data_IF_040648561196
#
_entry.id   IF_040648561196
#
_cell.length_a   1.000
_cell.length_b   1.000
_cell.length_c   1.000
_cell.angle_alpha   90.00
_cell.angle_beta   90.00
_cell.angle_gamma   90.00
#
_symmetry.space_group_name_H-M   'P 1'
#
loop_
_entity.id
_entity.type
_entity.pdbx_description
1 polymer ?
#
# COMPACT_ATOMS: atom_id res chain seq x y z
N UNK A 1 52.01 -0.77 1.64
CA UNK A 1 50.49 -1.32 1.90
C UNK A 1 50.82 -2.76 1.28
N UNK A 2 49.96 -2.90 2.88
CA UNK A 2 49.59 -4.75 2.74
C UNK A 2 48.53 -5.38 1.66
N UNK A 3 49.75 -6.30 0.83
CA UNK A 3 48.26 -6.89 -0.05
C UNK A 3 47.12 -7.51 0.43
N UNK A 4 47.00 -7.25 1.47
CA UNK A 4 45.81 -7.61 2.68
C UNK A 4 44.72 -6.89 2.35
N UNK A 5 45.04 -5.38 2.56
CA UNK A 5 44.09 -4.10 2.04
C UNK A 5 43.39 -4.38 1.06
N UNK A 6 44.18 -4.37 -0.14
CA UNK A 6 44.20 -4.20 -1.46
C UNK A 6 42.79 -5.87 -1.59
N UNK A 7 43.03 -6.91 -1.21
CA UNK A 7 42.01 -7.71 -1.29
C UNK A 7 40.65 -7.81 -0.63
N UNK A 8 40.74 -7.16 0.64
CA UNK A 8 39.73 -6.77 1.34
C UNK A 8 38.93 -5.29 0.65
N UNK A 9 39.49 -4.62 -0.04
CA UNK A 9 38.44 -3.59 -0.41
C UNK A 9 37.80 -4.10 -1.99
N UNK A 10 38.48 -5.18 -2.79
CA UNK A 10 37.88 -5.33 -3.71
C UNK A 10 37.04 -6.68 -3.52
N UNK A 11 36.45 -7.41 -1.93
CA UNK A 11 35.60 -7.95 -2.35
C UNK A 11 34.53 -6.92 -1.71
N UNK A 12 35.23 -6.56 -0.59
CA UNK A 12 33.89 -4.90 -0.68
C UNK A 12 32.85 -4.12 -1.88
N UNK A 13 33.47 -3.81 -2.96
CA UNK A 13 33.54 -3.26 -3.48
C UNK A 13 32.24 -4.85 -4.59
N UNK A 14 32.48 -5.45 -4.40
CA UNK A 14 32.01 -6.38 -5.30
C UNK A 14 30.92 -6.77 -4.62
N UNK A 15 31.51 -6.84 -2.99
CA UNK A 15 29.86 -7.09 -2.19
C UNK A 15 28.28 -6.13 -2.87
N UNK A 16 28.70 -4.67 -2.91
CA UNK A 16 28.21 -3.45 -2.89
C UNK A 16 27.76 -3.46 -4.44
N UNK A 17 28.44 -3.95 -5.58
CA UNK A 17 27.56 -4.28 -6.58
C UNK A 17 26.82 -5.02 -6.61
N UNK A 18 27.09 -6.07 -6.08
CA UNK A 18 25.95 -7.45 -6.43
C UNK A 18 24.42 -6.87 -4.99
N UNK A 19 25.13 -6.17 -4.15
CA UNK A 19 23.64 -5.40 -3.70
C UNK A 19 22.89 -4.46 -4.53
N UNK A 20 23.38 -3.88 -5.23
CA UNK A 20 23.01 -3.06 -6.12
C UNK A 20 22.32 -3.48 -7.35
N UNK A 21 23.28 -4.39 -7.99
CA UNK A 21 22.36 -5.29 -8.74
C UNK A 21 20.87 -6.16 -8.95
N UNK A 22 21.06 -6.83 -7.28
CA UNK A 22 19.61 -7.07 -6.98
C UNK A 22 18.51 -6.30 -7.10
N UNK A 23 18.90 -5.34 -7.18
CA UNK A 23 17.63 -4.58 -7.68
C UNK A 23 17.12 -3.93 -9.31
N UNK A 24 18.14 -4.72 -10.10
CA UNK A 24 17.87 -4.65 -11.25
C UNK A 24 16.48 -5.54 -11.54
N UNK A 25 15.55 -6.16 -11.14
CA UNK A 25 14.57 -6.74 -10.62
C UNK A 25 13.47 -6.06 -11.43
N UNK A 26 12.30 -6.14 -11.97
CA UNK A 26 10.84 -5.97 -12.07
C UNK A 26 10.34 -5.51 -11.03
N UNK A 27 10.17 -6.15 -10.25
CA UNK A 27 10.02 -6.05 -8.61
C UNK A 27 11.20 -5.72 -7.54
N UNK A 28 10.90 -4.20 -7.14
CA UNK A 28 11.94 -3.44 -6.39
C UNK A 28 12.03 -4.13 -5.16
N UNK A 29 11.28 -4.51 -4.49
CA UNK A 29 10.61 -4.92 -2.83
C UNK A 29 11.71 -6.14 -3.06
N UNK A 30 11.22 -7.22 -4.05
CA UNK A 30 12.17 -8.16 -4.47
C UNK A 30 14.10 -8.39 -4.06
N UNK A 31 14.16 -6.77 -4.81
CA UNK A 31 15.21 -6.66 -4.86
C UNK A 31 16.10 -6.38 -3.69
N UNK A 32 15.08 -5.30 -2.72
CA UNK A 32 16.11 -4.73 -1.25
C UNK A 32 15.64 -6.19 -0.62
N UNK A 33 14.61 -7.02 -0.70
CA UNK A 33 14.68 -8.09 0.10
C UNK A 33 16.34 -9.14 -0.55
N UNK A 34 16.35 -9.03 -1.50
CA UNK A 34 17.59 -9.39 -2.29
C UNK A 34 18.79 -8.97 -1.31
N UNK A 35 18.74 -7.66 -1.60
CA UNK A 35 19.84 -7.37 -1.08
C UNK A 35 19.81 -7.34 0.30
N UNK A 36 19.22 -7.53 1.30
CA UNK A 36 19.27 -7.75 2.97
C UNK A 36 19.70 -9.05 3.02
N UNK A 37 19.01 -10.10 1.88
CA UNK A 37 19.95 -11.60 2.61
C UNK A 37 21.09 -11.46 1.89
N UNK A 38 21.75 -10.53 1.27
CA UNK A 38 23.08 -11.06 0.37
C UNK A 38 23.77 -10.44 1.64
N UNK A 39 23.80 -9.62 2.37
CA UNK A 39 24.31 -8.56 3.65
C UNK A 39 23.71 -9.78 4.73
N UNK A 40 23.34 -10.16 4.95
CA UNK A 40 23.03 -11.60 6.04
C UNK A 40 24.28 -12.53 5.48
N UNK A 41 24.22 -12.76 4.45
CA UNK A 41 25.31 -13.87 4.24
C UNK A 41 26.69 -13.29 4.25
N UNK A 42 27.10 -11.95 3.77
CA UNK A 42 28.41 -11.46 3.54
C UNK A 42 28.79 -11.42 5.38
N UNK A 43 27.65 -10.79 6.22
CA UNK A 43 28.10 -10.92 7.63
C UNK A 43 27.99 -11.78 8.26
N UNK A 44 27.40 -12.83 7.73
CA UNK A 44 27.21 -14.46 8.68
C UNK A 44 26.15 -14.31 10.16
N UNK A 45 25.31 -12.92 10.11
CA UNK A 45 24.63 -12.37 10.75
C UNK A 45 23.25 -13.59 10.89
N UNK A 46 22.64 -13.08 12.43
CA UNK A 46 21.46 -14.36 13.00
C UNK A 46 20.50 -13.56 11.74
N UNK A 47 20.21 -12.14 12.09
CA UNK A 47 19.10 -11.46 11.47
C UNK A 47 19.12 -10.00 10.98
N UNK A 48 18.81 -9.56 10.06
CA UNK A 48 18.73 -7.94 9.64
C UNK A 48 17.18 -7.85 9.52
N UNK A 49 16.96 -6.39 10.09
CA UNK A 49 15.81 -5.92 10.18
C UNK A 49 15.61 -4.40 10.00
N UNK A 50 15.11 -3.78 8.88
CA UNK A 50 14.78 -2.59 7.97
C UNK A 50 13.94 -2.06 8.99
N UNK A 51 13.72 -1.15 9.43
CA UNK A 51 13.09 0.06 10.43
C UNK A 51 12.43 1.45 9.80
N UNK A 52 11.61 1.50 9.30
CA UNK A 52 11.35 3.07 8.78
C UNK A 52 10.13 3.81 9.73
N UNK A 53 10.39 5.19 9.77
CA UNK A 53 9.92 6.25 10.27
C UNK A 53 9.11 6.51 10.18
N UNK A 54 7.74 6.09 11.01
CA UNK A 54 6.24 6.85 10.34
C UNK A 54 5.95 7.91 10.84
N UNK A 55 4.46 8.48 10.77
CA UNK A 55 4.32 9.95 10.83
C UNK A 55 3.99 10.31 12.00
N UNK A 56 4.22 8.96 12.81
CA UNK A 56 4.68 9.55 14.26
C UNK A 56 5.56 9.87 15.01
N UNK A 57 6.87 9.59 14.32
CA UNK A 57 7.88 9.46 15.08
C UNK A 57 8.52 8.20 15.20
N UNK A 58 7.32 7.26 15.33
CA UNK A 58 8.36 6.08 15.79
C UNK A 58 8.60 5.01 14.48
N UNK A 59 9.61 4.46 14.78
CA UNK A 59 10.51 3.33 14.06
C UNK A 59 9.70 1.96 14.18
N UNK A 60 8.84 1.33 12.64
CA UNK A 60 8.06 0.14 12.49
C UNK A 60 9.08 -0.41 11.53
N UNK A 61 8.70 -1.59 12.11
CA UNK A 61 9.55 -2.17 10.90
C UNK A 61 8.93 -2.69 9.59
N UNK A 62 9.92 -2.51 8.63
CA UNK A 62 9.19 -2.52 7.13
C UNK A 62 9.75 -3.74 6.07
N UNK A 63 11.12 -4.14 6.61
CA UNK A 63 11.36 -5.86 6.18
C UNK A 63 12.38 -6.11 7.16
N UNK A 64 11.71 -7.52 7.38
CA UNK A 64 12.52 -8.19 8.21
C UNK A 64 12.75 -10.02 7.59
N UNK A 65 14.21 -10.17 7.31
CA UNK A 65 14.58 -11.52 7.47
C UNK A 65 14.77 -12.54 9.19
N UNK A 66 13.77 -12.72 9.74
CA UNK A 66 13.17 -12.82 11.04
C UNK A 66 12.75 -14.06 11.04
N UNK A 67 12.91 -15.43 11.49
CA UNK A 67 12.11 -16.82 11.90
C UNK A 67 11.41 -16.60 13.36
N UNK A 68 11.74 -15.22 14.01
CA UNK A 68 11.36 -15.44 15.88
C UNK A 68 10.39 -14.23 15.87
N UNK A 69 9.10 -14.37 15.77
CA UNK A 69 7.59 -12.88 16.23
C UNK A 69 8.35 -12.49 17.91
N UNK A 70 9.17 -12.69 18.84
CA UNK A 70 9.38 -12.39 20.20
C UNK A 70 10.64 -11.75 19.90
N UNK A 71 11.81 -11.70 18.99
CA UNK A 71 13.03 -10.92 18.84
C UNK A 71 12.77 -9.82 18.16
N UNK A 72 11.63 -9.80 16.86
CA UNK A 72 11.32 -8.68 16.57
C UNK A 72 10.49 -7.73 17.31
N UNK A 73 9.69 -7.76 18.87
CA UNK A 73 9.01 -7.08 19.54
C UNK A 73 10.02 -6.48 20.38
N UNK A 74 11.13 -6.80 20.64
CA UNK A 74 12.36 -6.71 21.62
C UNK A 74 13.43 -5.64 21.04
N UNK A 75 13.49 -6.16 19.60
CA UNK A 75 14.37 -5.41 18.85
C UNK A 75 13.88 -3.58 18.61
N UNK A 76 12.30 -4.28 18.31
CA UNK A 76 11.65 -3.09 17.90
C UNK A 76 11.82 -1.90 18.98
N UNK A 77 11.08 -2.07 20.31
CA UNK A 77 11.07 -1.57 21.51
C UNK A 77 12.46 -1.00 21.45
N UNK A 78 13.64 -1.91 21.47
CA UNK A 78 14.93 -1.09 21.85
C UNK A 78 15.38 -0.42 20.73
N UNK A 79 14.94 -0.18 19.41
CA UNK A 79 15.55 0.74 18.55
C UNK A 79 14.63 1.90 18.39
N UNK A 80 12.66 2.29 19.15
CA UNK A 80 12.35 3.34 19.39
C UNK A 80 13.09 3.77 20.80
N UNK A 81 13.91 2.94 21.32
CA UNK A 81 14.26 3.23 22.69
C UNK A 81 15.54 4.19 22.67
N UNK A 82 16.28 3.83 21.82
CA UNK A 82 17.58 4.37 21.14
C UNK A 82 17.48 5.35 19.71
N UNK A 83 16.52 5.48 19.31
CA UNK A 83 16.31 5.66 17.85
C UNK A 83 17.41 7.22 18.04
N UNK A 84 17.08 7.65 18.99
CA UNK A 84 17.84 9.93 18.87
C UNK A 84 19.06 9.57 19.27
N UNK A 85 19.76 8.33 19.42
CA UNK A 85 21.71 8.03 19.55
C UNK A 85 22.08 7.70 17.60
N UNK A 86 20.80 6.87 17.90
CA UNK A 86 21.33 6.57 16.48
C UNK A 86 21.06 7.39 15.31
N UNK A 87 20.06 7.96 15.56
CA UNK A 87 20.03 9.58 14.57
C UNK A 87 21.38 10.52 14.51
N UNK A 88 22.10 10.30 15.84
CA UNK A 88 22.76 11.51 16.00
C UNK A 88 24.12 10.70 15.80
N UNK A 89 24.64 9.19 15.52
CA UNK A 89 25.68 8.68 16.13
C UNK A 89 26.48 8.53 13.96
N UNK A 90 25.30 8.17 13.52
CA UNK A 90 24.98 7.34 12.47
C UNK A 90 24.97 6.12 12.59
N UNK A 91 25.73 5.65 13.27
CA UNK A 91 25.40 3.65 13.57
C UNK A 91 25.81 3.97 15.04
N UNK A 92 24.89 3.10 15.85
CA UNK A 92 25.44 2.60 17.22
C UNK A 92 25.34 1.18 17.18
N UNK A 93 26.47 0.40 18.40
CA UNK A 93 26.81 -0.38 18.32
C UNK A 93 26.38 -0.90 19.77
N UNK A 94 25.80 -2.49 20.13
CA UNK A 94 25.87 -2.94 21.59
C UNK A 94 26.47 -4.31 20.99
N UNK A 95 27.60 -4.53 21.80
CA UNK A 95 28.31 -5.51 21.86
C UNK A 95 27.88 -6.27 23.34
N UNK A 96 26.96 -6.43 23.94
CA UNK A 96 26.52 -7.55 25.18
C UNK A 96 25.65 -8.40 24.78
N UNK A 97 24.99 -9.30 25.59
CA UNK A 97 23.69 -10.25 25.83
C UNK A 97 23.16 -9.24 25.92
N UNK A 98 22.02 -8.64 24.91
CA UNK A 98 20.48 -8.08 25.32
C UNK A 98 19.74 -9.13 25.61
N UNK A 99 19.24 -10.76 24.82
CA UNK A 99 18.69 -11.65 25.24
C UNK A 99 18.97 -13.21 24.80
N UNK A 100 18.85 -13.65 25.26
CA UNK A 100 19.40 -15.20 25.77
C UNK A 100 19.90 -15.56 23.96
N UNK A 101 19.14 -15.04 23.39
CA UNK A 101 19.17 -14.68 21.47
C UNK A 101 19.95 -13.87 20.77
N UNK A 102 20.01 -13.00 21.40
CA UNK A 102 21.19 -11.72 20.89
C UNK A 102 22.30 -11.25 21.59
N UNK A 103 23.25 -11.90 20.87
CA UNK A 103 24.39 -11.38 21.56
C UNK A 103 25.02 -9.66 21.17
N UNK A 104 25.05 -9.80 20.10
CA UNK A 104 25.34 -8.15 19.59
C UNK A 104 24.24 -7.12 18.52
N UNK A 105 24.32 -6.36 18.46
CA UNK A 105 23.59 -5.75 17.38
C UNK A 105 24.26 -4.52 17.29
N UNK A 106 24.17 -4.38 15.86
CA UNK A 106 25.15 -2.96 15.02
C UNK A 106 23.68 -2.53 14.59
N UNK A 107 23.48 -0.87 14.86
CA UNK A 107 22.18 -0.13 14.35
C UNK A 107 23.25 0.56 13.36
N UNK A 108 22.32 0.81 11.87
CA UNK A 108 23.16 2.03 10.99
C UNK A 108 21.63 2.72 10.88
N UNK A 109 21.76 4.00 10.94
CA UNK A 109 20.97 5.22 10.42
C UNK A 109 21.30 5.41 8.72
N UNK A 110 20.00 5.51 7.74
CA UNK A 110 19.98 5.88 6.57
C UNK A 110 18.80 6.72 6.41
N UNK A 111 19.63 7.77 5.98
CA UNK A 111 18.35 9.03 5.42
C UNK A 111 18.32 9.19 4.24
N UNK A 112 17.09 8.81 3.52
CA UNK A 112 16.18 9.01 2.27
C UNK A 112 16.05 10.44 2.00
N UNK A 113 15.61 11.14 1.15
CA UNK A 113 15.06 11.90 0.62
C UNK A 113 13.66 12.41 1.30
N UNK A 114 12.56 11.13 1.53
CA UNK A 114 11.48 11.39 2.41
C UNK A 114 11.22 10.56 3.32
N UNK A 115 12.11 9.51 3.81
CA UNK A 115 12.32 8.74 4.96
C UNK A 115 13.19 8.53 5.29
N UNK A 116 12.95 8.16 6.68
CA UNK A 116 14.19 7.76 7.51
C UNK A 116 14.52 6.17 8.52
N UNK A 117 15.40 5.96 8.43
CA UNK A 117 14.72 4.30 8.30
C UNK A 117 16.51 3.66 9.52
N UNK A 118 16.21 2.67 10.23
CA UNK A 118 17.18 2.37 11.32
C UNK A 118 17.54 0.86 10.37
N UNK A 119 18.62 0.30 10.06
CA UNK A 119 19.18 -0.98 9.65
C UNK A 119 19.74 -1.79 10.91
N UNK A 120 19.06 -3.00 11.66
CA UNK A 120 20.01 -3.43 12.64
C UNK A 120 20.04 -5.16 12.17
N UNK A 121 21.27 -4.84 12.61
CA UNK A 121 22.08 -6.08 12.06
C UNK A 121 22.36 -7.39 13.50
N UNK A 122 21.56 -8.10 13.80
CA UNK A 122 22.15 -8.54 14.84
C UNK A 122 23.15 -10.33 14.87
N UNK A 123 23.73 -10.65 16.15
CA UNK A 123 24.46 -11.96 15.45
C UNK A 123 25.28 -11.65 14.83
N UNK A 124 26.03 -10.62 13.88
CA UNK A 124 26.79 -10.33 13.10
C UNK A 124 28.29 -11.34 13.65
N UNK A 125 29.10 -11.58 12.91
CA UNK A 125 30.40 -12.31 13.27
C UNK A 125 31.57 -11.20 13.34
N UNK A 126 31.53 -11.24 14.71
CA UNK A 126 32.72 -10.39 15.37
C UNK A 126 34.07 -10.64 14.50
N UNK A 127 34.26 -12.17 14.21
CA UNK A 127 35.79 -12.40 13.49
C UNK A 127 35.87 -11.78 12.09
N UNK A 128 35.05 -10.62 11.62
CA UNK A 128 35.26 -9.88 10.56
C UNK A 128 35.57 -8.39 11.35
N UNK A 129 36.60 -8.28 10.91
CA UNK A 129 37.32 -6.95 11.31
C UNK A 129 37.17 -6.17 10.21
N UNK A 130 35.23 -5.66 10.40
CA UNK A 130 34.94 -5.11 9.64
C UNK A 130 36.12 -3.10 9.87
N UNK A 131 36.01 -2.62 8.95
CA UNK A 131 36.64 -1.06 9.19
C UNK A 131 35.42 0.19 9.74
N UNK A 132 35.57 0.86 9.67
CA UNK A 132 34.79 2.22 9.96
C UNK A 132 34.29 2.39 8.23
N UNK A 133 35.41 2.29 7.50
CA UNK A 133 34.80 2.52 5.48
C UNK A 133 33.86 1.66 5.25
N UNK A 134 34.04 0.17 5.65
CA UNK A 134 33.08 -0.90 5.10
C UNK A 134 31.96 -0.32 5.60
N UNK A 135 31.50 -0.01 6.78
CA UNK A 135 30.11 0.39 7.35
C UNK A 135 29.83 1.55 6.93
N UNK A 136 30.94 2.66 6.49
CA UNK A 136 30.46 4.09 6.14
C UNK A 136 29.92 3.74 3.99
N UNK A 137 30.25 2.86 3.60
CA UNK A 137 29.83 2.59 2.02
C UNK A 137 28.42 1.33 2.44
N UNK A 138 28.12 1.13 3.22
CA UNK A 138 26.87 -0.21 3.44
C UNK A 138 26.44 0.69 3.73
N UNK A 139 26.22 2.12 4.24
CA UNK A 139 25.05 3.18 4.47
C UNK A 139 24.77 4.21 3.29
N UNK A 140 26.05 4.12 2.61
CA UNK A 140 25.54 4.52 1.19
C UNK A 140 24.81 3.81 0.41
N UNK A 141 25.33 2.64 0.37
CA UNK A 141 24.99 1.73 -0.83
C UNK A 141 23.02 1.41 -0.62
N UNK A 142 22.91 1.47 0.99
CA UNK A 142 21.83 1.25 1.63
C UNK A 142 20.92 2.25 1.19
N UNK A 143 21.61 3.49 1.61
CA UNK A 143 20.60 5.19 0.91
C UNK A 143 20.21 4.51 -0.51
N UNK A 144 21.12 4.14 -1.65
CA UNK A 144 20.74 3.91 -2.73
C UNK A 144 19.87 3.40 -3.24
N UNK A 145 20.02 2.31 -2.62
CA UNK A 145 18.62 0.82 -2.60
C UNK A 145 17.14 1.45 -2.14
N UNK A 146 17.40 2.05 -0.94
CA UNK A 146 16.19 3.44 -0.21
C UNK A 146 15.67 3.56 -1.05
N UNK A 147 16.33 4.96 -1.90
CA UNK A 147 15.94 5.89 -1.96
C UNK A 147 15.27 5.65 -4.10
N UNK A 148 15.78 4.25 -4.18
CA UNK A 148 15.35 3.68 -5.77
C UNK A 148 14.14 3.15 -5.25
N UNK A 149 13.81 2.29 -4.33
CA UNK A 149 12.75 1.88 -3.67
C UNK A 149 11.44 2.98 -3.05
N UNK A 150 11.93 3.76 -2.94
CA UNK A 150 11.12 5.05 -2.44
C UNK A 150 10.78 5.48 -3.79
N UNK A 151 11.28 5.91 -4.74
CA UNK A 151 11.23 6.43 -5.81
C UNK A 151 9.97 5.20 -7.05
N UNK A 152 10.46 4.24 -6.78
CA UNK A 152 9.48 2.92 -7.31
C UNK A 152 7.94 3.18 -6.60
N UNK A 153 7.83 2.99 -5.33
CA UNK A 153 7.00 3.02 -4.67
C UNK A 153 5.96 3.92 -5.01
N UNK A 154 6.54 5.66 -4.96
CA UNK A 154 5.99 6.99 -5.58
C UNK A 154 5.34 6.61 -7.34
N UNK A 155 6.44 6.49 -8.06
CA UNK A 155 5.63 6.00 -9.56
C UNK A 155 4.67 5.03 -9.57
N UNK A 156 4.59 3.54 -9.23
CA UNK A 156 3.78 2.68 -8.92
C UNK A 156 2.28 3.49 -8.15
N UNK A 157 2.46 3.88 -6.81
CA UNK A 157 1.15 5.00 -6.35
C UNK A 157 0.54 5.80 -7.23
N UNK A 158 1.63 7.04 -8.34
CA UNK A 158 1.06 7.74 -9.74
C UNK A 158 0.23 7.33 -10.80
N UNK A 159 0.75 6.05 -10.55
CA UNK A 159 0.34 5.06 -11.73
C UNK A 159 -0.83 4.32 -11.30
N UNK A 160 -1.14 3.82 -10.79
CA UNK A 160 -2.33 2.92 -10.07
C UNK A 160 -3.62 3.70 -8.58
N UNK A 161 -2.72 4.77 -8.58
CA UNK A 161 -3.69 5.82 -7.64
C UNK A 161 -4.78 6.95 -7.97
N UNK A 162 -6.09 6.84 -7.57
CA UNK A 162 -6.72 7.74 -8.45
C UNK A 162 -6.53 9.20 -7.46
N UNK A 163 -5.81 10.48 -7.60
CA UNK A 163 -5.60 11.43 -7.32
C UNK A 163 -6.92 11.95 -6.30
N UNK A 164 -8.03 12.31 -6.68
CA UNK A 164 -9.37 12.59 -6.08
C UNK A 164 -9.40 12.23 -5.21
N UNK A 165 -9.73 10.73 -5.17
CA UNK A 165 -10.20 10.14 -4.18
C UNK A 165 -9.12 8.87 -3.42
N UNK A 166 -8.02 8.62 -3.71
CA UNK A 166 -7.00 7.77 -3.57
C UNK A 166 -7.55 6.79 -3.01
N UNK A 167 -8.63 6.03 -4.15
CA UNK A 167 -8.49 4.45 -4.17
C UNK A 167 -8.00 4.13 -5.17
N UNK A 168 -8.27 2.97 -5.77
CA UNK A 168 -7.01 2.42 -7.06
C UNK A 168 -7.79 3.18 -8.07
N UNK A 169 -7.22 3.27 -8.77
CA UNK A 169 -7.86 4.10 -10.20
C UNK A 169 -7.79 2.59 -11.45
N UNK A 170 -8.38 3.14 -12.61
CA UNK A 170 -8.24 2.40 -13.61
C UNK A 170 -7.24 1.58 -13.97
N UNK A 171 -6.44 2.17 -14.14
CA UNK A 171 -5.03 1.20 -14.42
C UNK A 171 -5.02 0.18 -13.57
N UNK A 172 -5.04 0.22 -11.83
CA UNK A 172 -4.69 -0.52 -11.16
C UNK A 172 -5.92 -1.84 -11.68
N UNK A 173 -7.17 -1.52 -11.73
CA UNK A 173 -8.15 -2.32 -11.75
C UNK A 173 -7.87 -2.88 -13.33
N UNK A 174 -7.52 -2.64 -14.38
CA UNK A 174 -7.15 -3.09 -15.48
C UNK A 174 -6.01 -4.27 -15.21
N UNK A 175 -4.60 -4.01 -14.38
CA UNK A 175 -3.94 -4.74 -14.18
C UNK A 175 -4.52 -5.71 -13.19
N UNK A 176 -5.42 -5.70 -12.45
CA UNK A 176 -5.45 -6.94 -11.32
C UNK A 176 -6.80 -7.90 -11.83
N UNK A 177 -7.80 -7.28 -13.17
CA UNK A 177 -8.96 -8.65 -13.59
C UNK A 177 -8.06 -8.99 -14.45
N UNK A 178 -6.57 -9.03 -14.97
CA UNK A 178 -5.52 -9.97 -16.01
C UNK A 178 -5.05 -11.26 -15.16
N UNK A 179 -5.35 -11.16 -13.46
CA UNK A 179 -4.97 -12.09 -12.99
C UNK A 179 -6.10 -12.53 -12.30
N UNK A 180 -7.29 -12.36 -12.19
CA UNK A 180 -8.53 -13.26 -11.72
C UNK A 180 -8.68 -14.26 -12.46
N UNK A 181 -8.76 -15.30 -11.37
CA UNK A 181 -8.51 -16.72 -11.89
C UNK A 181 -9.77 -17.26 -11.12
N UNK A 182 -10.02 -16.97 -9.70
CA UNK A 182 -11.19 -17.32 -9.02
C UNK A 182 -12.60 -16.85 -9.43
N UNK A 183 -13.63 -17.34 -8.38
CA UNK A 183 -14.62 -16.61 -8.25
C UNK A 183 -14.81 -15.63 -7.58
N UNK A 184 -15.31 -14.92 -7.80
CA UNK A 184 -15.65 -13.41 -6.45
C UNK A 184 -16.70 -12.45 -6.93
N UNK A 185 -17.10 -11.73 -5.85
CA UNK A 185 -18.32 -10.81 -6.50
C UNK A 185 -17.99 -9.74 -7.01
N UNK A 186 -18.79 -9.27 -8.04
CA UNK A 186 -18.16 -7.96 -9.21
C UNK A 186 -19.33 -7.25 -8.79
N UNK A 187 -19.02 -5.74 -8.66
CA UNK A 187 -20.08 -4.73 -8.53
C UNK A 187 -19.72 -3.53 -9.19
N UNK A 188 -20.35 -2.86 -9.38
CA UNK A 188 -20.57 -1.83 -10.38
C UNK A 188 -21.01 -0.69 -9.55
N UNK A 189 -20.60 0.37 -9.26
CA UNK A 189 -21.74 1.59 -8.82
C UNK A 189 -21.05 2.97 -9.73
N UNK A 190 -22.34 4.02 -9.68
CA UNK A 190 -22.54 5.03 -10.74
C UNK A 190 -23.08 6.31 -9.59
N UNK A 191 -22.54 7.51 -9.34
CA UNK A 191 -23.06 8.34 -8.41
C UNK A 191 -24.40 9.43 -9.54
N UNK A 192 -25.80 8.89 -8.76
CA UNK A 192 -26.94 9.59 -9.38
C UNK A 192 -26.57 10.83 -9.30
N UNK A 193 -26.99 11.89 -10.20
CA UNK A 193 -26.84 13.34 -10.72
C UNK A 193 -25.34 14.10 -10.22
N UNK A 194 -24.63 13.49 -10.26
CA UNK A 194 -23.16 14.01 -10.61
C UNK A 194 -23.24 15.45 -11.41
N UNK A 195 -23.75 15.18 -12.77
CA UNK A 195 -23.55 15.99 -14.25
C UNK A 195 -24.51 17.06 -13.52
N UNK A 196 -25.55 16.87 -12.85
CA UNK A 196 -26.21 18.19 -12.36
C UNK A 196 -25.80 18.93 -11.11
N UNK A 197 -24.96 17.98 -10.26
CA UNK A 197 -24.38 19.35 -9.35
C UNK A 197 -23.56 19.74 -9.82
N UNK A 198 -22.61 19.30 -10.97
CA UNK A 198 -21.22 20.05 -11.30
C UNK A 198 -22.07 21.00 -12.00
N UNK A 199 -22.68 21.09 -13.21
CA UNK A 199 -23.42 22.46 -13.96
C UNK A 199 -23.85 23.80 -12.74
N UNK A 200 -25.05 22.88 -11.77
CA UNK A 200 -25.69 23.97 -10.94
C UNK A 200 -25.13 24.52 -9.86
N UNK A 201 -24.09 23.74 -9.34
CA UNK A 201 -23.00 23.96 -7.94
C UNK A 201 -21.72 24.70 -8.48
N UNK A 202 -20.96 23.64 -9.28
CA UNK A 202 -19.42 23.73 -9.74
C UNK A 202 -18.84 22.08 -9.58
N UNK A 203 -17.95 22.17 -10.45
CA UNK A 203 -17.03 20.92 -10.42
C UNK A 203 -16.39 20.84 -8.93
N UNK A 204 -16.31 21.93 -8.19
CA UNK A 204 -15.65 21.45 -6.55
C UNK A 204 -16.74 21.22 -6.20
N UNK A 205 -17.82 21.36 -6.15
CA UNK A 205 -18.98 20.57 -4.90
C UNK A 205 -19.05 19.08 -5.49
N UNK A 206 -18.99 18.89 -6.72
CA UNK A 206 -18.90 17.56 -7.55
C UNK A 206 -17.32 16.50 -7.10
N UNK A 207 -16.69 17.54 -7.07
CA UNK A 207 -15.49 16.57 -6.40
C UNK A 207 -15.96 15.89 -4.94
N UNK A 208 -15.90 17.14 -4.29
CA UNK A 208 -16.48 16.69 -2.91
C UNK A 208 -17.60 15.50 -2.52
N UNK A 209 -18.50 15.50 -3.83
CA UNK A 209 -19.40 14.25 -4.16
C UNK A 209 -18.92 13.32 -4.02
N UNK A 210 -17.50 12.99 -4.79
CA UNK A 210 -16.68 12.06 -5.21
C UNK A 210 -16.33 11.76 -4.33
N UNK A 211 -15.75 12.26 -3.70
CA UNK A 211 -14.59 12.55 -2.70
C UNK A 211 -15.43 11.60 -1.21
N UNK A 212 -16.53 11.97 -0.70
CA UNK A 212 -17.60 11.80 -0.22
C UNK A 212 -17.95 9.94 -0.36
N UNK A 213 -18.79 9.78 -1.46
CA UNK A 213 -18.57 8.72 -2.01
C UNK A 213 -17.92 7.48 -1.76
N UNK A 214 -16.09 7.95 -2.11
CA UNK A 214 -15.34 7.20 -2.05
C UNK A 214 -15.18 6.92 -0.76
N UNK A 215 -14.75 7.56 0.26
CA UNK A 215 -15.25 7.41 1.82
C UNK A 215 -15.64 6.33 2.16
N UNK A 216 -17.18 6.47 2.04
CA UNK A 216 -18.54 5.77 2.10
C UNK A 216 -17.69 4.40 1.66
N UNK A 217 -17.87 4.03 0.08
CA UNK A 217 -17.34 3.06 -0.10
C UNK A 217 -16.09 2.49 0.88
N UNK A 218 -15.03 3.10 0.70
CA UNK A 218 -14.28 2.23 1.49
C UNK A 218 -14.46 2.21 3.26
N UNK A 219 -15.28 2.45 3.68
CA UNK A 219 -15.50 2.38 5.02
C UNK A 219 -16.72 0.86 5.19
N UNK A 220 -17.11 0.56 3.88
CA UNK A 220 -17.80 -0.58 3.79
C UNK A 220 -16.75 -1.79 3.56
N UNK A 221 -15.26 -1.33 2.56
CA UNK A 221 -15.00 -1.95 1.82
C UNK A 221 -13.59 -1.49 2.27
N UNK A 222 -13.07 -1.81 3.44
CA UNK A 222 -11.51 -1.32 3.46
C UNK A 222 -10.76 -2.23 3.32
N UNK A 223 -9.61 -1.59 2.70
CA UNK A 223 -8.28 -2.64 2.30
C UNK A 223 -7.86 -2.97 3.45
N UNK A 224 -7.69 -4.29 3.67
CA UNK A 224 -6.50 -4.75 4.89
C UNK A 224 -5.49 -4.96 4.41
N UNK A 225 -4.69 -4.26 4.94
CA UNK A 225 -3.21 -4.99 5.27
C UNK A 225 -2.81 -6.08 6.06
N UNK A 226 -2.89 -7.04 5.75
CA UNK A 226 -3.45 -8.48 6.25
C UNK A 226 -1.79 -8.85 6.89
N UNK A 227 -1.54 -8.47 8.59
CA UNK A 227 -0.27 -8.72 8.99
C UNK A 227 -0.13 -10.81 8.90
N UNK A 228 0.30 -11.40 7.88
CA UNK A 228 0.62 -12.67 7.59
C UNK A 228 1.65 -12.76 9.24
N UNK A 229 1.08 -13.97 10.14
CA UNK A 229 1.45 -14.39 11.43
C UNK A 229 2.88 -15.35 10.73
N UNK A 230 3.16 -15.58 9.89
CA UNK A 230 4.48 -16.00 9.47
C UNK A 230 5.14 -16.16 8.21
N UNK A 231 5.02 -15.08 7.63
CA UNK A 231 5.52 -14.94 5.93
C UNK A 231 5.74 -13.34 6.13
N UNK A 232 6.81 -13.17 5.53
CA UNK A 232 7.28 -11.35 5.34
C UNK A 232 7.31 -11.44 4.00
N UNK A 233 5.41 -11.96 3.24
CA UNK A 233 4.82 -10.95 1.82
C UNK A 233 3.95 -9.47 2.59
N UNK A 234 4.80 -8.69 2.39
CA UNK A 234 3.40 -7.63 2.17
C UNK A 234 3.00 -7.93 1.08
N UNK A 235 2.21 -8.62 0.95
CA UNK A 235 0.87 -8.64 -0.01
C UNK A 235 -0.10 -8.37 0.70
N UNK A 236 -0.86 -7.18 0.13
CA UNK A 236 -1.98 -7.07 0.28
C UNK A 236 -2.62 -7.91 0.21
N UNK A 237 -2.99 -8.74 0.66
CA UNK A 237 -4.45 -9.58 0.45
C UNK A 237 -5.28 -8.92 0.69
N UNK A 238 -5.73 -7.99 -0.60
CA UNK A 238 -7.03 -7.13 -0.28
C UNK A 238 -8.33 -8.03 -0.73
N UNK A 239 -8.66 -8.93 0.31
CA UNK A 239 -9.87 -9.45 -0.15
C UNK A 239 -10.84 -8.63 -0.66
N UNK A 240 -10.69 -7.41 -0.52
CA UNK A 240 -11.79 -6.12 -1.01
C UNK A 240 -11.14 -4.90 -2.03
N UNK A 241 -11.48 -4.86 -2.84
CA UNK A 241 -10.85 -3.83 -3.78
C UNK A 241 -12.01 -2.88 -4.39
N UNK A 242 -12.07 -1.52 -4.19
CA UNK A 242 -12.13 -0.62 -4.72
C UNK A 242 -11.99 0.39 -5.27
N UNK A 243 -12.44 0.45 -6.69
CA UNK A 243 -11.46 1.16 -8.07
C UNK A 243 -12.50 2.06 -8.44
N UNK A 244 -11.74 3.44 -8.58
CA UNK A 244 -12.24 4.46 -9.26
C UNK A 244 -11.91 4.75 -10.95
N UNK A 245 -12.91 3.74 -12.09
CA UNK A 245 -12.47 3.74 -13.29
C UNK A 245 -13.42 4.80 -14.15
N UNK A 246 -13.90 5.45 -13.98
CA UNK A 246 -14.58 6.61 -14.34
C UNK A 246 -14.80 8.19 -13.46
N UNK A 247 -15.13 8.90 -14.16
CA UNK A 247 -15.74 10.66 -13.44
C UNK A 247 -16.62 10.03 -11.90
N UNK A 248 -17.59 8.82 -12.81
CA UNK A 248 -18.67 8.88 -11.66
C UNK A 248 -19.07 7.43 -11.18
N UNK A 249 -17.69 6.54 -11.52
CA UNK A 249 -17.70 5.19 -11.61
C UNK A 249 -16.82 4.65 -10.78
N UNK A 250 -17.20 3.49 -9.79
CA UNK A 250 -16.15 2.44 -9.13
C UNK A 250 -17.12 1.14 -9.52
N UNK A 251 -15.59 0.54 -8.99
CA UNK A 251 -16.17 -1.09 -9.47
C UNK A 251 -15.36 -1.43 -8.26
N UNK A 252 -16.37 -2.76 -7.65
CA UNK A 252 -15.86 -3.15 -6.45
C UNK A 252 -15.47 -4.80 -6.69
N UNK A 253 -13.76 -5.36 -6.51
CA UNK A 253 -13.89 -6.39 -6.18
C UNK A 253 -13.75 -7.47 -5.49
N UNK A 254 -14.25 -8.31 -4.85
CA UNK A 254 -14.36 -9.04 -3.24
C UNK A 254 -14.47 -10.70 -3.48
N UNK A 255 -13.19 -11.13 -3.22
CA UNK A 255 -13.13 -12.51 -2.46
C UNK A 255 -13.70 -13.13 -0.91
N UNK A 256 -13.65 -12.21 -0.05
CA UNK A 256 -13.88 -12.13 1.17
C UNK A 256 -15.71 -12.10 1.61
N UNK A 257 -16.38 -11.66 0.42
CA UNK A 257 -18.07 -12.09 1.26
C UNK A 257 -18.72 -12.24 0.10
N UNK A 258 -20.18 -12.94 0.66
CA UNK A 258 -20.74 -13.56 -0.01
C UNK A 258 -21.88 -12.11 -1.18
N UNK A 259 -22.39 -12.79 -1.86
CA UNK A 259 -22.95 -12.08 -2.94
C UNK A 259 -24.06 -11.19 -1.93
N UNK A 260 -25.16 -11.66 -1.10
CA UNK A 260 -25.97 -11.15 -0.45
C UNK A 260 -25.76 -10.16 0.72
N UNK A 261 -24.50 -10.64 1.58
CA UNK A 261 -23.70 -9.55 2.10
C UNK A 261 -23.24 -8.37 1.41
N UNK A 262 -22.91 -8.57 0.15
CA UNK A 262 -22.36 -7.39 -0.89
C UNK A 262 -23.64 -6.46 -0.79
N UNK A 263 -24.66 -7.21 -1.56
CA UNK A 263 -25.81 -6.50 -1.94
C UNK A 263 -25.96 -5.72 -0.86
N UNK A 264 -26.35 -6.16 0.61
CA UNK A 264 -27.18 -5.39 1.74
C UNK A 264 -25.54 -4.14 2.17
N UNK A 265 -24.23 -4.44 2.07
CA UNK A 265 -23.84 -3.11 2.52
C UNK A 265 -23.81 -2.35 1.23
N UNK A 266 -23.97 -2.25 0.07
CA UNK A 266 -23.88 -1.74 -1.39
C UNK A 266 -25.22 -0.85 -0.66
N UNK A 267 -26.95 -1.56 -0.48
CA UNK A 267 -27.94 -1.08 -0.25
C UNK A 267 -27.46 0.64 0.86
N UNK A 268 -26.47 0.13 2.18
CA UNK A 268 -26.16 0.71 2.91
C UNK A 268 -25.53 2.06 2.78
N UNK A 269 -24.51 1.44 1.76
CA UNK A 269 -23.79 2.81 1.27
C UNK A 269 -24.56 3.76 0.11
N UNK A 270 -25.11 3.12 -0.35
CA UNK A 270 -26.23 3.88 -1.02
C UNK A 270 -27.19 4.32 -0.35
N UNK A 271 -27.76 4.24 0.74
CA UNK A 271 -28.32 4.53 1.60
C UNK A 271 -27.47 5.99 2.37
N UNK A 272 -26.21 6.20 2.60
CA UNK A 272 -25.44 6.74 3.40
C UNK A 272 -24.86 8.05 2.10
N UNK A 273 -24.95 7.64 1.14
CA UNK A 273 -24.52 8.20 -0.06
C UNK A 273 -25.23 9.30 -0.21
N UNK A 274 -27.08 8.91 0.29
CA UNK A 274 -28.08 9.91 -0.52
C UNK A 274 -28.13 10.57 1.10
N UNK A 275 -27.56 10.57 1.90
CA UNK A 275 -27.26 11.44 3.15
C UNK A 275 -26.84 12.15 3.38
N UNK A 276 -25.68 12.93 2.42
CA UNK A 276 -24.26 13.82 2.09
C UNK A 276 -24.71 14.99 2.22
N UNK A 277 -24.32 15.88 3.23
CA UNK A 277 -24.67 17.06 3.08
C UNK A 277 -23.36 18.10 2.52
N UNK A 278 -23.28 18.07 0.93
CA UNK A 278 -22.15 18.75 0.42
C UNK A 278 -22.49 20.66 0.77
N UNK A 279 -23.33 21.06 1.86
CA UNK A 279 -22.82 22.66 2.57
C UNK A 279 -23.16 23.67 1.65
N UNK A 280 -24.24 22.96 0.09
CA UNK A 280 -24.58 23.98 -0.39
C UNK A 280 -26.07 24.31 -0.32
N UNK A 281 -26.74 25.10 -0.54
CA UNK A 281 -28.29 25.95 -0.33
C UNK A 281 -28.95 25.17 -1.75
N UNK A 282 -30.00 24.57 -1.17
CA UNK A 282 -30.80 23.81 -2.32
C UNK A 282 -31.59 25.56 -3.93
N UNK A 283 -30.88 24.89 -4.96
CA UNK A 283 -31.24 25.99 -5.50
C UNK A 283 -32.82 26.10 -5.86
N UNK A 284 -33.89 26.97 -5.62
CA UNK A 284 -35.11 27.00 -5.40
C UNK A 284 -35.80 25.75 -5.12
N UNK A 285 -36.00 25.52 -4.11
CA UNK A 285 -37.36 24.49 -2.96
C UNK A 285 -36.57 23.55 -3.60
N UNK A 286 -36.09 22.81 -4.73
CA UNK A 286 -35.91 21.46 -4.98
C UNK A 286 -34.33 21.00 -3.92
N UNK A 287 -34.84 19.93 -3.32
CA UNK A 287 -34.15 19.06 -2.50
C UNK A 287 -33.05 18.39 -3.14
N UNK A 288 -32.03 18.72 -3.06
CA UNK A 288 -31.03 18.26 -3.33
C UNK A 288 -30.49 16.90 -3.30
N UNK A 289 -31.12 15.93 -4.67
CA UNK A 289 -31.15 15.08 -4.35
C UNK A 289 -29.41 13.80 -4.77
N UNK A 290 -29.21 13.19 -3.41
CA UNK A 290 -27.69 12.81 -3.99
C UNK A 290 -28.37 10.70 -4.16
N UNK A 291 -27.52 10.13 -4.80
CA UNK A 291 -27.50 8.59 -3.90
C UNK A 291 -26.20 7.88 -5.36
N UNK A 292 -26.10 6.45 -4.59
CA UNK A 292 -25.56 5.72 -5.37
C UNK A 292 -26.35 4.03 -6.02
N UNK A 293 -26.52 4.53 -7.41
CA UNK A 293 -26.42 3.14 -8.15
C UNK A 293 -25.78 2.11 -8.29
N UNK A 294 -26.45 1.12 -8.23
CA UNK A 294 -25.35 -0.27 -7.95
C UNK A 294 -25.88 -1.40 -8.96
N UNK A 295 -25.14 -2.51 -9.44
CA UNK A 295 -25.10 -3.61 -10.14
C UNK A 295 -23.95 -4.66 -9.21
N UNK A 296 -24.86 -5.58 -8.39
CA UNK A 296 -23.57 -6.82 -8.15
C UNK A 296 -23.99 -8.16 -8.55
N UNK A 297 -23.10 -8.44 -8.88
CA UNK A 297 -23.63 -10.08 -9.44
C UNK A 297 -22.41 -10.69 -9.11
N UNK A 298 -22.28 -12.22 -9.39
CA UNK A 298 -20.86 -13.35 -9.17
C UNK A 298 -20.23 -13.31 -10.54
N UNK A 299 -18.21 -13.29 -10.34
CA UNK A 299 -18.05 -13.35 -11.62
C UNK A 299 -17.29 -15.06 -11.14
N UNK A 300 -17.92 -15.41 -12.44
CA UNK A 300 -17.47 -17.01 -12.49
C UNK A 300 -16.18 -17.04 -13.07
N UNK A 301 -15.08 -18.20 -13.21
CA UNK A 301 -14.28 -18.18 -13.73
C UNK A 301 -14.02 -18.69 -15.15
N UNK A 302 -15.00 -19.63 -14.92
CA UNK A 302 -15.45 -19.99 -16.87
C UNK A 302 -15.89 -18.47 -17.39
N UNK A 303 -16.09 -17.50 -16.77
CA UNK A 303 -16.53 -16.12 -17.74
C UNK A 303 -15.92 -14.46 -17.58
N UNK A 304 -15.89 -14.57 -18.98
CA UNK A 304 -15.06 -13.23 -19.22
C UNK A 304 -15.57 -11.83 -18.38
N UNK A 305 -14.71 -11.81 -17.70
CA UNK A 305 -14.35 -10.16 -17.09
C UNK A 305 -15.56 -9.25 -17.52
N UNK A 306 -15.52 -8.74 -19.17
CA UNK A 306 -15.72 -7.91 -19.83
C UNK A 306 -17.74 -8.67 -20.00
N UNK A 307 -17.97 -9.74 -19.53
CA UNK A 307 -19.18 -9.88 -19.88
C UNK A 307 -19.93 -9.75 -18.12
N UNK A 308 -19.17 -10.20 -17.29
CA UNK A 308 -19.51 -9.86 -15.91
C UNK A 308 -19.74 -8.91 -16.09
N UNK A 309 -18.84 -7.81 -16.26
CA UNK A 309 -18.78 -5.67 -16.13
C UNK A 309 -20.59 -5.76 -16.51
N UNK A 310 -20.44 -6.14 -18.12
CA UNK A 310 -21.71 -5.95 -18.93
C UNK A 310 -22.91 -6.24 -18.09
N UNK A 311 -23.15 -7.33 -17.34
CA UNK A 311 -24.21 -7.51 -16.48
C UNK A 311 -24.53 -7.31 -15.24
N UNK A 312 -23.41 -7.01 -15.05
CA UNK A 312 -23.58 -5.71 -13.93
C UNK A 312 -23.73 -4.45 -14.31
N UNK A 313 -23.76 -3.77 -15.26
CA UNK A 313 -23.47 -2.36 -15.60
C UNK A 313 -25.76 -2.39 -16.34
N UNK A 314 -25.91 -3.83 -16.84
CA UNK A 314 -27.61 -3.87 -16.79
C UNK A 314 -28.23 -3.99 -15.77
N UNK A 315 -27.52 -4.39 -14.67
CA UNK A 315 -28.18 -3.79 -13.05
C UNK A 315 -28.07 -3.08 -12.49
N UNK A 316 -27.08 -2.44 -12.77
CA UNK A 316 -26.75 -0.79 -12.31
C UNK A 316 -27.81 -0.09 -13.00
N UNK A 317 -27.93 -0.06 -14.32
CA UNK A 317 -28.80 0.65 -15.40
C UNK A 317 -30.50 0.28 -15.11
N UNK A 318 -30.09 -0.56 -13.90
CA UNK A 318 -32.04 -1.04 -13.85
C UNK A 318 -32.15 -0.21 -12.31
N UNK A 319 -31.41 -0.46 -11.71
CA UNK A 319 -31.41 0.19 -10.39
C UNK A 319 -31.10 1.71 -10.79
N UNK A 320 -30.90 2.51 -11.76
CA UNK A 320 -30.47 4.08 -11.91
C UNK A 320 -31.67 4.35 -12.74
N UNK A 321 -32.45 3.39 -13.27
CA UNK A 321 -34.11 3.88 -13.68
C UNK A 321 -34.78 3.79 -12.91
N UNK A 322 -34.99 2.96 -11.79
CA UNK A 322 -35.99 2.55 -10.29
C UNK A 322 -35.90 4.37 -9.73
N UNK A 323 -34.55 4.77 -9.39
CA UNK A 323 -34.08 5.83 -8.82
C UNK A 323 -34.44 6.96 -9.33
N UNK A 324 -34.54 7.31 -10.69
CA UNK A 324 -35.45 7.95 -11.45
C UNK A 324 -36.89 8.28 -11.75
N UNK A 325 -37.47 7.19 -11.84
CA UNK A 325 -39.42 6.64 -11.74
C UNK A 325 -39.00 7.24 -9.82
N UNK A 326 -38.82 6.81 -9.20
CA UNK A 326 -39.01 7.62 -7.62
C UNK A 326 -39.16 8.44 -7.41
N UNK A 327 -38.01 9.40 -7.94
CA UNK A 327 -38.10 10.74 -7.43
C UNK A 327 -38.86 11.97 -8.72
N UNK A 328 -39.43 11.24 -9.61
CA UNK A 328 -40.24 11.67 -10.61
C UNK A 328 -39.50 12.41 -11.49
N UNK A 329 -38.18 12.42 -11.53
CA UNK A 329 -36.84 13.18 -12.61
C UNK A 329 -37.05 12.31 -13.93
N UNK A 330 -37.25 13.63 -14.81
CA UNK A 330 -36.75 13.05 -16.58
C UNK A 330 -35.28 13.03 -16.65
N UNK A 331 -34.89 11.67 -17.26
CA UNK A 331 -33.99 11.46 -17.51
C UNK A 331 -33.07 12.60 -18.98
N UNK A 332 -34.05 13.28 -19.31
CA UNK A 332 -33.68 13.71 -20.87
C UNK A 332 -32.67 15.19 -20.49
N UNK A 333 -33.35 15.71 -19.23
CA UNK A 333 -33.12 17.05 -18.53
C UNK A 333 -31.87 17.09 -17.86
N UNK A 334 -31.16 16.31 -17.99
CA UNK A 334 -29.92 15.72 -16.97
C UNK A 334 -28.88 15.13 -17.52
#
# INVERSE_FOLDING_TARGET
MDNNEFIKSDEYFLFYEMMIEALETDDVIKGVNKSLYLLKLFLSSGNIILYKKNENGKYVYDICDVTMHETITEITSLVNTISYLVENLADYEIDFNITDTIKNIKFLYIKSNDCEYILSICNYNAFKELDADFWKQLCKTMHVIMKRAESYEKNIRAITTDVLTGLDNRNSYEMRIKEIKEQLVYGVFDLFRLKYVNDHYSHIVGDDYIMAAARILKKYWPKHKIKLDNEIETKVETGHCVYRTGGDEFILLTTKESIERTKIKAKLAAREVSMINLGVEALSNEQLLLGLNHGIIIHEPNRSIKETSKLADELMEKDKTLMYQKFKINRRQH
#
